data_IF_227652550798
#
_entry.id   IF_227652550798
#
_cell.length_a   1.000
_cell.length_b   1.000
_cell.length_c   1.000
_cell.angle_alpha   90.00
_cell.angle_beta   90.00
_cell.angle_gamma   90.00
#
_symmetry.space_group_name_H-M   'P 1'
#
loop_
_entity.id
_entity.type
_entity.pdbx_description
1 polymer ?
#
# COMPACT_ATOMS: atom_id res chain seq x y z
N UNK A 1 9.28 2.96 27.25
CA UNK A 1 9.33 1.49 26.35
C UNK A 1 8.51 1.94 25.27
N UNK A 2 8.05 2.05 23.99
CA UNK A 2 7.59 2.33 22.83
C UNK A 2 6.28 1.35 22.98
N UNK A 3 5.25 1.21 22.91
CA UNK A 3 3.99 0.08 22.46
C UNK A 3 4.52 -0.36 21.30
N UNK A 4 4.47 -1.26 21.59
CA UNK A 4 5.04 -2.04 20.37
C UNK A 4 3.59 -2.29 19.11
N UNK A 5 2.67 -1.87 19.56
CA UNK A 5 1.48 -1.49 18.73
C UNK A 5 1.43 -0.20 18.21
N UNK A 6 2.13 0.49 18.87
CA UNK A 6 1.70 1.98 18.32
C UNK A 6 2.90 1.83 17.35
N UNK A 7 4.02 1.52 17.82
CA UNK A 7 4.83 1.26 16.44
C UNK A 7 4.68 0.66 15.58
N UNK A 8 4.13 -0.38 15.55
CA UNK A 8 3.18 -1.25 14.23
C UNK A 8 2.26 -1.07 13.29
N UNK A 9 0.90 0.05 14.25
CA UNK A 9 0.15 0.82 13.60
C UNK A 9 0.83 1.96 13.05
N UNK A 10 1.34 2.69 13.23
CA UNK A 10 2.59 3.95 12.62
C UNK A 10 3.49 3.57 11.33
N UNK A 11 3.76 2.20 11.61
CA UNK A 11 4.38 1.71 10.34
C UNK A 11 3.91 1.43 8.93
N UNK A 12 2.44 0.85 9.62
CA UNK A 12 1.84 0.75 8.19
C UNK A 12 0.90 1.56 7.69
N UNK A 13 0.48 3.07 8.45
CA UNK A 13 0.12 4.42 8.17
C UNK A 13 0.75 4.89 7.81
N UNK A 14 2.35 4.96 7.17
CA UNK A 14 3.57 5.39 6.49
C UNK A 14 3.35 4.73 4.95
N UNK A 15 3.25 3.20 5.11
CA UNK A 15 3.06 2.54 4.17
C UNK A 15 2.14 2.67 3.05
N UNK A 16 0.98 3.06 3.52
CA UNK A 16 -0.72 3.88 3.14
C UNK A 16 -0.71 4.86 2.37
N UNK A 17 0.22 5.68 2.81
CA UNK A 17 0.80 6.98 2.35
C UNK A 17 1.52 7.11 0.83
N UNK A 18 2.25 5.84 1.07
CA UNK A 18 3.48 6.11 -0.06
C UNK A 18 2.76 5.05 -1.22
N UNK A 19 2.07 3.92 -1.06
CA UNK A 19 0.61 3.23 -1.83
C UNK A 19 -0.26 4.47 -2.66
N UNK A 20 -0.74 5.48 -1.49
CA UNK A 20 -1.64 6.52 -2.31
C UNK A 20 -0.82 7.45 -3.19
N UNK A 21 0.16 7.70 -2.69
CA UNK A 21 0.85 8.81 -4.11
C UNK A 21 1.72 8.12 -5.16
N UNK A 22 1.86 7.04 -5.42
CA UNK A 22 2.23 5.84 -6.18
C UNK A 22 0.73 5.74 -7.19
N UNK A 23 -0.64 4.99 -6.84
CA UNK A 23 -1.87 5.03 -7.17
C UNK A 23 -2.23 6.03 -8.15
N UNK A 24 -2.16 7.56 -6.79
CA UNK A 24 -2.63 8.65 -7.84
C UNK A 24 -1.42 9.33 -8.66
N UNK A 25 -0.65 8.77 -9.19
CA UNK A 25 0.55 9.06 -10.15
C UNK A 25 0.21 8.25 -11.47
N UNK A 26 -0.22 6.92 -11.07
CA UNK A 26 -0.74 5.54 -11.72
C UNK A 26 -1.82 6.24 -12.81
N UNK A 27 -3.30 6.79 -11.97
CA UNK A 27 -4.17 7.08 -11.97
C UNK A 27 -4.10 8.09 -13.13
N UNK A 28 -3.48 9.06 -12.97
CA UNK A 28 -2.80 10.68 -13.53
C UNK A 28 -2.53 10.10 -14.83
N UNK A 29 -1.38 9.65 -15.11
CA UNK A 29 -0.42 8.97 -15.89
C UNK A 29 -1.04 8.26 -16.86
N UNK A 30 -2.51 7.08 -16.72
CA UNK A 30 -2.98 6.45 -17.54
C UNK A 30 -4.78 6.78 -17.51
N UNK A 31 -5.26 8.42 -17.41
CA UNK A 31 -6.15 8.58 -17.94
C UNK A 31 -7.07 8.14 -18.92
N UNK A 32 -8.26 7.85 -18.25
CA UNK A 32 -9.34 6.95 -19.34
C UNK A 32 -8.87 5.47 -19.53
N UNK A 33 -8.22 5.37 -19.21
CA UNK A 33 -7.76 3.73 -18.84
C UNK A 33 -8.19 2.62 -18.39
N UNK A 34 -8.04 1.36 -18.25
CA UNK A 34 -8.11 0.70 -16.82
C UNK A 34 -7.26 0.86 -15.96
N UNK A 35 -5.93 0.79 -16.03
CA UNK A 35 -5.26 1.96 -14.79
C UNK A 35 -5.65 2.31 -13.86
N UNK A 36 -6.21 3.58 -14.69
CA UNK A 36 -6.67 4.40 -14.31
C UNK A 36 -7.76 4.10 -13.30
N UNK A 37 -9.28 4.06 -13.89
CA UNK A 37 -9.99 3.07 -13.19
C UNK A 37 -9.93 2.40 -11.55
N UNK A 38 -8.47 1.30 -11.86
CA UNK A 38 -8.60 0.36 -10.82
C UNK A 38 -7.22 1.16 -9.74
N UNK A 39 -6.90 1.98 -10.25
CA UNK A 39 -5.92 3.08 -9.14
C UNK A 39 -6.96 4.07 -8.61
N UNK A 40 -8.08 4.69 -8.69
CA UNK A 40 -9.03 5.11 -8.41
C UNK A 40 -9.88 4.36 -7.34
N UNK A 41 -10.56 3.10 -7.69
CA UNK A 41 -10.73 2.21 -6.68
C UNK A 41 -9.88 1.98 -5.61
N UNK A 42 -9.15 1.44 -5.84
CA UNK A 42 -7.40 1.44 -5.02
C UNK A 42 -7.73 2.50 -4.13
N UNK A 43 -7.83 3.92 -4.78
CA UNK A 43 -7.39 4.83 -3.82
C UNK A 43 -8.50 4.89 -2.55
N UNK A 44 -9.45 4.91 -3.26
CA UNK A 44 -11.08 4.87 -2.12
C UNK A 44 -11.06 4.07 -1.16
N UNK A 45 -10.69 2.91 -1.71
CA UNK A 45 -10.93 1.66 -0.50
C UNK A 45 -9.44 1.75 0.55
N UNK A 46 -8.75 1.83 -0.18
CA UNK A 46 -7.35 2.26 0.99
C UNK A 46 -7.49 3.50 1.75
N UNK A 47 -8.50 4.45 1.35
CA UNK A 47 -8.69 5.63 2.06
C UNK A 47 -10.01 5.20 3.16
N UNK A 48 -10.31 4.22 2.71
CA UNK A 48 -11.58 3.72 3.85
C UNK A 48 -10.90 2.52 4.97
N UNK A 49 -9.99 2.02 4.52
CA UNK A 49 -9.10 1.33 5.18
C UNK A 49 -8.52 2.27 6.51
N UNK A 50 -7.59 2.84 5.82
CA UNK A 50 -7.02 4.08 6.92
C UNK A 50 -7.59 4.68 7.97
N UNK A 51 -8.86 5.14 7.38
CA UNK A 51 -9.95 4.97 8.75
C UNK A 51 -10.50 4.85 9.77
N UNK A 52 -10.10 3.30 9.13
CA UNK A 52 -9.99 2.08 10.37
C UNK A 52 -8.69 2.20 11.39
N UNK A 53 -7.92 2.04 10.62
CA UNK A 53 -6.44 2.17 11.25
C UNK A 53 -5.89 3.57 12.13
N UNK A 54 -6.57 4.39 11.63
CA UNK A 54 -6.51 5.74 12.08
C UNK A 54 -7.04 5.91 13.95
N UNK A 55 -8.43 4.76 13.78
CA UNK A 55 -9.36 5.10 14.43
C UNK A 55 -9.03 4.02 15.70
N UNK A 56 -7.92 2.37 15.57
CA UNK A 56 -7.28 2.07 16.05
C UNK A 56 -5.82 2.70 16.70
N UNK A 57 -5.74 3.51 16.26
CA UNK A 57 -4.35 4.63 16.47
C UNK A 57 -4.53 5.45 17.29
N UNK A 58 -5.65 5.95 17.36
CA UNK A 58 -5.99 6.68 18.76
C UNK A 58 -6.59 6.26 20.10
N UNK A 59 -6.86 4.79 19.94
CA UNK A 59 -7.71 4.17 21.00
C UNK A 59 -6.34 3.66 22.15
N UNK A 60 -4.83 3.25 20.74
CA UNK A 60 -4.24 2.79 21.75
C UNK A 60 -3.23 4.27 22.16
N UNK A 61 -2.93 5.26 22.08
CA UNK A 61 -2.98 6.56 22.55
C UNK A 61 -1.98 6.86 21.46
N UNK A 62 -1.66 6.18 20.49
CA UNK A 62 -0.58 6.66 18.97
C UNK A 62 -0.78 7.44 18.49
N UNK A 63 -0.51 9.06 19.13
CA UNK A 63 -1.65 10.19 18.58
C UNK A 63 -0.61 9.77 17.28
N UNK A 64 -0.83 10.73 16.00
CA UNK A 64 -0.82 10.98 14.60
C UNK A 64 0.49 11.91 14.74
N UNK A 65 1.97 11.54 14.64
CA UNK A 65 2.55 12.75 14.64
C UNK A 65 2.50 13.01 12.92
N UNK A 66 1.79 14.04 12.50
CA UNK A 66 1.92 14.80 11.77
C UNK A 66 2.48 16.12 11.95
N UNK A 67 3.46 17.19 11.25
CA UNK A 67 4.29 16.30 9.92
C UNK A 67 5.87 16.98 10.02
N UNK A 68 7.13 15.70 10.53
CA UNK A 68 8.34 15.90 10.33
C UNK A 68 8.98 14.39 10.21
N UNK A 69 8.73 14.06 11.04
CA UNK A 69 9.26 12.60 11.46
C UNK A 69 8.90 11.77 10.60
N UNK A 70 7.59 11.44 10.41
CA UNK A 70 7.18 10.24 9.76
C UNK A 70 7.07 10.62 8.13
N UNK A 71 7.31 11.48 8.09
CA UNK A 71 8.38 12.11 6.72
C UNK A 71 9.73 11.79 6.35
N UNK A 72 10.48 11.82 7.45
CA UNK A 72 11.81 11.54 7.64
C UNK A 72 11.84 9.70 7.44
N UNK A 73 11.03 9.01 8.36
CA UNK A 73 11.00 7.50 8.34
C UNK A 73 10.22 6.49 7.07
N UNK A 74 9.27 7.54 6.90
CA UNK A 74 8.53 7.18 5.59
C UNK A 74 9.69 7.31 4.41
N UNK A 75 10.18 8.53 4.40
CA UNK A 75 11.60 9.08 3.68
C UNK A 75 12.31 7.86 3.60
N UNK A 76 12.99 7.16 4.67
CA UNK A 76 13.49 5.74 5.06
C UNK A 76 13.71 4.67 3.89
N UNK A 77 12.19 4.30 4.55
CA UNK A 77 11.16 3.09 3.96
C UNK A 77 11.02 3.34 1.79
N UNK A 78 10.70 4.34 2.30
CA UNK A 78 10.65 5.21 0.74
C UNK A 78 12.10 5.23 -0.06
N UNK A 79 12.64 5.10 0.60
CA UNK A 79 14.54 5.37 -0.47
C UNK A 79 14.47 4.04 -0.31
N UNK A 80 13.55 2.63 -0.12
CA UNK A 80 14.11 1.32 -0.73
C UNK A 80 13.49 1.05 -1.24
N UNK A 81 12.18 1.92 -1.50
CA UNK A 81 11.20 1.79 -2.30
C UNK A 81 11.71 2.61 -3.91
N UNK A 82 12.32 3.88 -3.58
CA UNK A 82 12.93 4.78 -4.53
C UNK A 82 13.99 4.33 -5.38
N UNK A 83 14.83 3.56 -4.52
CA UNK A 83 15.85 2.65 -5.62
C UNK A 83 15.23 2.23 -6.36
N UNK A 84 14.14 1.48 -6.64
CA UNK A 84 13.22 0.96 -8.00
C UNK A 84 12.78 2.09 -8.83
N UNK A 85 12.89 3.43 -8.94
CA UNK A 85 11.92 4.56 -9.05
C UNK A 85 13.16 5.48 -9.68
N UNK A 86 14.71 5.30 -9.77
CA UNK A 86 16.02 6.49 -10.26
C UNK A 86 16.16 5.85 -11.75
N UNK A 87 14.98 5.74 -12.67
CA UNK A 87 15.53 5.44 -13.68
C UNK A 87 14.79 6.30 -14.86
N UNK A 88 15.55 7.19 -15.52
CA UNK A 88 14.54 8.28 -16.63
C UNK A 88 13.86 7.69 -17.99
N UNK A 89 14.00 6.56 -17.70
CA UNK A 89 13.38 5.71 -18.90
C UNK A 89 11.79 5.62 -18.43
N UNK A 90 10.72 6.39 -19.59
CA UNK A 90 9.42 6.17 -19.44
C UNK A 90 8.94 4.58 -20.07
N UNK A 91 9.50 3.69 -19.39
CA UNK A 91 9.33 1.98 -19.85
C UNK A 91 8.81 1.21 -19.50
N UNK A 92 8.08 0.04 -19.62
CA UNK A 92 7.41 -1.16 -18.98
C UNK A 92 7.70 -1.75 -17.78
N UNK A 93 9.19 -1.50 -17.53
CA UNK A 93 10.02 -2.02 -16.64
C UNK A 93 9.65 -1.45 -15.10
N UNK A 94 9.74 0.41 -14.78
CA UNK A 94 8.82 1.21 -14.19
C UNK A 94 7.27 1.05 -13.62
N UNK A 95 6.63 0.84 -14.40
CA UNK A 95 5.08 0.39 -14.11
C UNK A 95 5.31 -1.28 -13.88
N UNK A 96 5.81 -2.31 -13.96
CA UNK A 96 6.42 -3.11 -13.67
C UNK A 96 6.51 -3.14 -11.95
N UNK A 97 7.45 -2.82 -11.80
CA UNK A 97 8.04 -2.49 -10.08
C UNK A 97 7.27 -1.63 -9.45
N UNK A 98 6.28 -0.32 -10.33
CA UNK A 98 5.17 -0.39 -9.58
C UNK A 98 4.18 -0.97 -9.29
N UNK A 99 3.58 -1.83 -10.13
CA UNK A 99 2.57 -3.28 -9.56
C UNK A 99 3.19 -3.97 -8.73
N UNK A 100 4.28 -4.23 -8.83
CA UNK A 100 4.85 -4.97 -7.43
C UNK A 100 5.13 -4.01 -6.26
N UNK A 101 5.47 -3.08 -5.95
CA UNK A 101 5.42 -2.53 -4.83
C UNK A 101 4.06 -2.21 -4.59
N UNK A 102 2.79 -2.06 -5.13
CA UNK A 102 1.28 -1.77 -4.93
C UNK A 102 1.00 -3.35 -4.16
N UNK A 103 1.59 -4.50 -4.61
CA UNK A 103 1.44 -6.00 -4.25
C UNK A 103 1.47 -5.94 -3.22
N UNK A 104 2.89 -5.90 -2.81
CA UNK A 104 3.11 -5.56 -1.90
C UNK A 104 3.14 -5.33 -0.49
N UNK A 105 2.55 -4.15 -0.80
CA UNK A 105 2.15 -2.70 -0.22
C UNK A 105 0.82 -3.65 0.53
N UNK A 106 -0.17 -3.95 -0.57
CA UNK A 106 -1.61 -4.85 -0.32
C UNK A 106 -1.63 -5.94 0.73
N UNK A 107 0.05 -6.93 0.46
CA UNK A 107 -0.34 -8.29 1.11
C UNK A 107 0.46 -7.65 2.82
N UNK A 108 0.96 -6.58 2.66
CA UNK A 108 1.71 -6.32 3.68
C UNK A 108 0.33 -5.48 4.48
N UNK A 109 -0.37 -4.58 4.22
CA UNK A 109 -1.56 -4.70 4.70
C UNK A 109 -2.63 -5.43 4.99
N UNK A 110 -2.48 -6.97 4.20
CA UNK A 110 -3.40 -7.80 4.72
C UNK A 110 -2.91 -8.68 6.08
N UNK A 111 -1.46 -8.83 6.10
CA UNK A 111 -0.65 -9.53 7.30
C UNK A 111 -0.72 -8.55 8.32
N UNK A 112 -0.65 -6.99 8.65
CA UNK A 112 -1.64 -6.41 9.54
C UNK A 112 -2.50 -6.77 9.94
N UNK A 113 -3.99 -6.71 9.18
CA UNK A 113 -5.14 -6.98 9.67
C UNK A 113 -5.37 -8.51 9.95
N UNK A 114 -4.41 -9.15 9.67
CA UNK A 114 -4.86 -10.57 10.20
C UNK A 114 -3.82 -10.84 11.58
N UNK A 115 -2.89 -10.17 11.81
CA UNK A 115 -2.26 -9.54 13.15
C UNK A 115 -2.68 -8.83 14.13
N UNK A 116 -3.75 -8.09 13.74
CA UNK A 116 -4.57 -7.10 14.63
C UNK A 116 -6.04 -8.04 14.68
N UNK A 117 -6.45 -8.70 14.05
CA UNK A 117 -7.51 -9.96 14.57
C UNK A 117 -6.70 -11.03 15.46
N UNK A 118 -5.75 -11.47 15.08
CA UNK A 118 -5.14 -12.72 16.41
C UNK A 118 -5.07 -11.56 17.59
N UNK A 119 -4.48 -10.40 17.73
CA UNK A 119 -4.25 -9.93 18.61
C UNK A 119 -5.15 -9.39 19.46
N UNK A 120 -6.34 -9.29 18.68
CA UNK A 120 -7.79 -8.93 19.72
C UNK A 120 -8.20 -9.60 20.81
N UNK A 121 -7.71 -10.71 20.35
CA UNK A 121 -7.96 -11.87 21.65
C UNK A 121 -7.56 -11.74 22.81
N UNK A 122 -6.20 -10.81 22.81
CA UNK A 122 -5.70 -10.65 24.36
C UNK A 122 -5.92 -8.88 24.17
N UNK A 123 -6.21 -8.01 23.54
CA UNK A 123 -5.63 -6.77 23.54
C UNK A 123 -7.44 -6.06 23.35
N UNK A 124 -8.02 -5.61 24.15
CA UNK A 124 -9.96 -5.41 24.03
C UNK A 124 -10.23 -4.05 23.41
N UNK A 125 -8.79 -3.34 23.63
CA UNK A 125 -8.64 -1.96 22.12
C UNK A 125 -8.70 -1.97 20.81
N UNK A 126 -8.10 -3.20 20.25
CA UNK A 126 -8.34 -3.61 18.80
C UNK A 126 -9.73 -4.70 18.63
N UNK A 127 -10.67 -4.16 19.34
CA UNK A 127 -11.46 -4.99 18.94
C UNK A 127 -12.88 -3.92 18.62
N UNK A 128 -13.70 -4.79 17.50
CA UNK A 128 -14.82 -3.79 16.89
C UNK A 128 -14.75 -3.72 15.40
N UNK A 129 -13.08 -3.87 14.89
CA UNK A 129 -13.21 -3.82 13.53
C UNK A 129 -13.41 -5.17 12.78
N UNK A 130 -14.30 -5.30 11.55
CA UNK A 130 -14.67 -6.26 10.60
C UNK A 130 -13.31 -6.35 9.86
N UNK A 131 -12.11 -7.41 11.07
CA UNK A 131 -11.25 -7.84 9.85
C UNK A 131 -11.23 -8.99 9.18
N UNK A 132 -12.20 -9.69 8.64
CA UNK A 132 -12.39 -10.67 8.03
C UNK A 132 -13.14 -9.94 6.51
N UNK A 133 -13.83 -8.81 6.58
CA UNK A 133 -13.87 -7.83 5.00
C UNK A 133 -12.68 -7.43 5.07
N UNK A 134 -11.87 -7.05 6.02
CA UNK A 134 -10.56 -6.18 5.67
C UNK A 134 -9.41 -6.70 4.55
N UNK A 135 -9.56 -8.25 5.45
CA UNK A 135 -8.52 -9.33 5.00
C UNK A 135 -9.14 -9.45 3.43
N UNK A 136 -10.44 -9.77 3.02
CA UNK A 136 -11.29 -10.25 1.75
C UNK A 136 -11.21 -9.56 0.94
N UNK A 137 -11.03 -7.83 1.57
CA UNK A 137 -10.97 -6.69 0.35
C UNK A 137 -9.39 -6.79 -0.03
N UNK A 138 -8.45 -6.62 0.78
CA UNK A 138 -7.07 -6.75 0.29
C UNK A 138 -6.25 -8.14 -0.38
N UNK A 139 -7.44 -9.37 -0.09
CA UNK A 139 -6.95 -10.36 -1.31
C UNK A 139 -7.84 -9.98 -2.43
N UNK A 140 -8.98 -8.97 -2.89
CA UNK A 140 -9.81 -8.26 -3.59
C UNK A 140 -8.90 -7.50 -4.50
N UNK A 141 -8.25 -6.38 -3.72
CA UNK A 141 -7.13 -5.33 -4.22
C UNK A 141 -6.09 -6.45 -4.92
N UNK A 142 -5.53 -7.26 -4.47
CA UNK A 142 -4.44 -8.41 -5.13
C UNK A 142 -4.80 -8.94 -6.32
N UNK A 143 -5.88 -9.27 -6.17
CA UNK A 143 -6.60 -9.77 -7.39
C UNK A 143 -6.95 -8.68 -8.73
N UNK A 144 -7.43 -8.14 -8.36
CA UNK A 144 -7.59 -6.76 -9.21
C UNK A 144 -5.86 -6.24 -9.55
N UNK A 145 -5.19 -6.17 -8.63
CA UNK A 145 -3.45 -5.42 -9.50
C UNK A 145 -2.86 -6.69 -10.27
N UNK A 146 -3.12 -8.31 -10.33
CA UNK A 146 -2.78 -8.84 -10.89
C UNK A 146 -2.49 -8.92 -12.50
N UNK A 147 -3.36 -8.94 -13.11
CA UNK A 147 -3.51 -8.88 -14.50
C UNK A 147 -2.85 -7.61 -15.05
N UNK A 148 -3.10 -6.62 -14.11
CA UNK A 148 -1.93 -5.00 -14.84
C UNK A 148 -0.70 -5.51 -14.51
N UNK A 149 -0.22 -5.75 -13.40
CA UNK A 149 1.28 -6.46 -13.11
C UNK A 149 1.55 -7.41 -13.98
N UNK A 150 1.07 -8.57 -14.66
CA UNK A 150 1.45 -9.15 -15.42
C UNK A 150 1.43 -8.78 -17.05
N UNK A 151 0.77 -8.18 -17.41
CA UNK A 151 0.59 -7.60 -18.31
C UNK A 151 2.13 -6.29 -18.70
N UNK A 152 2.51 -5.66 -17.42
CA UNK A 152 3.16 -4.51 -17.21
C UNK A 152 4.57 -5.80 -17.73
N UNK A 153 4.61 -6.97 -16.78
CA UNK A 153 5.75 -7.54 -17.37
C UNK A 153 6.02 -8.08 -18.73
N UNK A 154 4.79 -8.50 -19.37
CA UNK A 154 5.37 -8.83 -20.84
C UNK A 154 5.93 -7.58 -21.37
N UNK A 155 5.16 -6.84 -21.52
CA UNK A 155 5.87 -5.76 -22.51
C UNK A 155 7.16 -5.09 -21.76
N UNK A 156 7.69 -5.46 -20.11
CA UNK A 156 9.04 -4.47 -20.00
C UNK A 156 9.83 -5.58 -20.22
N UNK A 157 9.55 -6.99 -20.35
CA UNK A 157 10.42 -8.27 -20.13
C UNK A 157 10.74 -8.84 -21.41
N UNK A 158 9.51 -8.40 -22.69
CA UNK A 158 9.96 -8.50 -23.87
C UNK A 158 11.08 -8.61 -24.72
N UNK A 159 11.84 -9.62 -25.36
CA UNK A 159 13.09 -9.39 -26.33
C UNK A 159 13.16 -8.05 -27.08
N UNK A 160 13.54 -7.21 -27.16
CA UNK A 160 13.91 -6.37 -28.25
C UNK A 160 13.96 -6.85 -29.36
N UNK A 161 13.11 -6.26 -30.49
CA UNK A 161 12.95 -7.04 -31.87
C UNK A 161 14.55 -7.12 -32.50
N UNK A 162 14.91 -8.18 -33.38
CA UNK A 162 16.05 -7.92 -33.94
C UNK A 162 16.24 -7.16 -34.91
N UNK A 163 17.36 -6.27 -34.82
CA UNK A 163 18.26 -5.12 -35.73
C UNK A 163 17.96 -5.27 -37.19
#
# INVERSE_FOLDING_TARGET
MSDDLATYLTDHMAGSVAALDLLGRLRDAHEGGPIAATAARLIDEIGGERKVLDGLAEKVGATPPLPRKAASWAAEKATQLKLLYDDPAAGGLRLLESFEALSLGVEGKRLLWRSLRAASARRPELVGPDYDGLIALAEDQRGRLEPHRLAAAEEALAPAPPA
#
